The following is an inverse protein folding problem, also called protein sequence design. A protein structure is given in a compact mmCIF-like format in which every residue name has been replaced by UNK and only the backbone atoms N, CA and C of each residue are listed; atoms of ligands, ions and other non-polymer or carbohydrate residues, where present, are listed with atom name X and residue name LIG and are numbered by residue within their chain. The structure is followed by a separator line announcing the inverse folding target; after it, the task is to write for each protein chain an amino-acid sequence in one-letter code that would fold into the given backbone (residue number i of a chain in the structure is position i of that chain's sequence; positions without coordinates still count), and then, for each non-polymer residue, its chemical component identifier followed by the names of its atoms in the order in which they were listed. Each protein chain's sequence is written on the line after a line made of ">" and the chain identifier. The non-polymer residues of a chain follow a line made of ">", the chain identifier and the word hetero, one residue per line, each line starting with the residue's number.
data_IF_215258716047
#
_entry.id   IF_215258716047
#
_cell.length_a   1.000
_cell.length_b   1.000
_cell.length_c   1.000
_cell.angle_alpha   90.00
_cell.angle_beta   90.00
_cell.angle_gamma   90.00
#
_symmetry.space_group_name_H-M   'P 1'
#
loop_
_entity.id
_entity.type
_entity.pdbx_description
1 polymer ?
#
# COMPACT_ATOMS: atom_id res chain seq x y z
N UNK A 1 -1.40 -44.18 57.12
CA UNK A 1 -2.10 -43.45 58.08
C UNK A 1 -1.43 -41.90 58.33
N UNK A 2 -2.46 -40.70 57.60
CA UNK A 2 -2.46 -39.38 57.71
C UNK A 2 -2.17 -38.75 56.46
N UNK A 3 -2.95 -38.14 56.34
CA UNK A 3 -3.61 -36.75 56.08
C UNK A 3 -3.70 -35.56 57.27
N UNK A 4 -3.37 -34.39 56.83
CA UNK A 4 -3.27 -33.11 55.84
C UNK A 4 -1.97 -32.31 56.77
N UNK A 5 -1.61 -31.19 55.60
CA UNK A 5 -1.79 -29.75 56.02
C UNK A 5 -1.67 -28.82 54.29
N UNK A 6 -2.85 -28.00 54.01
CA UNK A 6 -2.66 -26.92 53.42
C UNK A 6 -1.70 -26.00 53.29
N UNK A 7 -1.59 -25.61 52.96
CA UNK A 7 -0.31 -24.42 53.19
C UNK A 7 -0.52 -23.79 51.37
N UNK A 8 -1.45 -22.33 51.58
CA UNK A 8 -1.82 -21.78 50.42
C UNK A 8 -0.12 -20.74 50.37
N UNK A 9 0.14 -21.03 49.36
CA UNK A 9 1.16 -19.89 48.84
C UNK A 9 1.07 -18.70 47.95
N UNK A 10 0.26 -17.59 48.26
CA UNK A 10 0.27 -16.61 47.56
C UNK A 10 1.38 -16.06 46.75
N UNK A 11 1.39 -16.37 45.60
CA UNK A 11 2.67 -16.12 44.76
C UNK A 11 1.87 -14.61 43.72
N UNK A 12 2.76 -13.47 44.13
CA UNK A 12 2.91 -12.17 43.73
C UNK A 12 3.40 -12.18 42.73
N UNK A 13 3.03 -12.41 41.03
CA UNK A 13 3.64 -12.71 40.00
C UNK A 13 3.99 -10.87 39.38
N UNK A 14 5.58 -10.73 39.33
CA UNK A 14 6.17 -9.73 38.85
C UNK A 14 5.75 -9.75 37.37
N UNK A 15 5.08 -8.23 37.13
CA UNK A 15 5.36 -8.05 35.93
C UNK A 15 6.29 -8.31 34.74
N UNK A 16 6.30 -9.16 34.00
CA UNK A 16 7.21 -9.31 32.94
C UNK A 16 7.62 -8.63 31.89
N UNK A 17 8.91 -7.78 31.89
CA UNK A 17 9.58 -7.55 30.91
C UNK A 17 8.84 -8.36 29.43
N UNK A 18 8.26 -7.74 28.61
CA UNK A 18 8.07 -7.89 27.19
C UNK A 18 9.16 -8.61 26.60
N UNK A 19 9.75 -9.95 26.82
CA UNK A 19 10.75 -10.23 25.87
C UNK A 19 10.04 -11.23 24.83
N UNK A 20 9.16 -10.15 24.08
CA UNK A 20 9.16 -10.79 22.79
C UNK A 20 10.03 -10.80 22.04
N UNK A 21 10.93 -11.93 21.29
CA UNK A 21 11.78 -11.58 20.30
C UNK A 21 11.56 -10.78 19.03
N UNK A 22 11.58 -9.98 18.80
CA UNK A 22 11.01 -9.03 17.46
C UNK A 22 11.64 -10.11 16.23
N UNK A 23 10.61 -10.85 15.83
CA UNK A 23 10.95 -11.36 14.44
C UNK A 23 11.31 -10.60 13.68
N UNK A 24 12.93 -10.13 13.06
CA UNK A 24 13.12 -9.31 12.29
C UNK A 24 12.30 -8.91 11.14
N UNK A 25 11.74 -8.05 10.99
CA UNK A 25 10.41 -8.17 10.06
C UNK A 25 11.60 -7.79 8.40
N UNK A 26 11.42 -8.73 7.64
CA UNK A 26 12.09 -8.82 6.53
C UNK A 26 12.43 -6.99 5.54
N UNK A 27 13.08 -6.76 5.72
CA UNK A 27 13.14 -5.67 5.19
C UNK A 27 12.91 -5.20 3.99
N UNK A 28 11.82 -4.60 4.00
CA UNK A 28 10.92 -4.63 2.68
C UNK A 28 11.87 -4.26 1.87
N UNK A 29 12.08 -5.49 0.56
CA UNK A 29 12.71 -4.80 -0.65
C UNK A 29 11.77 -3.71 -1.02
N UNK A 30 12.59 -2.55 -1.05
CA UNK A 30 12.21 -1.28 -1.56
C UNK A 30 11.78 -1.80 -2.99
N UNK A 31 10.32 -1.95 -3.64
CA UNK A 31 9.72 -1.88 -4.88
C UNK A 31 10.57 -0.75 -5.51
N UNK A 32 10.63 -0.45 -7.12
CA UNK A 32 11.06 0.60 -7.46
C UNK A 32 9.85 1.60 -7.78
N UNK A 33 9.89 2.25 -7.05
CA UNK A 33 8.47 3.56 -7.33
C UNK A 33 8.81 3.58 -8.69
N UNK A 34 7.34 3.50 -9.21
CA UNK A 34 7.29 3.95 -10.56
C UNK A 34 7.83 5.45 -11.08
N UNK A 35 8.89 5.23 -12.14
CA UNK A 35 9.44 6.96 -12.27
C UNK A 35 7.87 7.57 -13.08
N UNK A 36 7.77 8.63 -13.29
CA UNK A 36 6.68 9.59 -13.96
C UNK A 36 7.33 9.89 -15.19
N UNK A 37 6.22 10.50 -16.05
CA UNK A 37 6.54 11.10 -17.48
C UNK A 37 7.23 12.48 -16.82
N UNK A 38 8.73 12.76 -17.64
CA UNK A 38 9.45 14.01 -17.78
C UNK A 38 8.86 15.33 -18.67
N UNK A 39 9.38 16.61 -18.05
CA UNK A 39 9.16 17.42 -18.70
C UNK A 39 10.16 17.65 -20.13
N UNK A 40 9.52 18.03 -21.31
CA UNK A 40 10.04 18.19 -22.21
C UNK A 40 10.91 16.39 -23.20
N UNK A 41 10.28 16.18 -22.50
CA UNK A 41 10.52 14.22 -23.21
C UNK A 41 9.39 13.86 -23.74
N UNK A 42 9.22 13.33 -24.89
CA UNK A 42 7.53 13.08 -25.45
C UNK A 42 6.85 12.23 -24.54
N UNK A 43 5.57 12.59 -24.26
CA UNK A 43 4.82 12.05 -23.38
C UNK A 43 4.58 10.65 -24.04
N UNK A 44 4.17 9.64 -22.86
CA UNK A 44 4.20 8.34 -23.21
C UNK A 44 2.83 8.14 -24.27
N UNK A 45 2.85 7.38 -24.81
CA UNK A 45 1.70 6.69 -25.84
C UNK A 45 1.21 5.76 -25.01
N UNK A 46 -0.32 6.10 -24.53
CA UNK A 46 -1.33 4.75 -24.00
C UNK A 46 -2.61 4.80 -24.46
N UNK A 47 -3.39 3.36 -24.80
CA UNK A 47 -4.54 3.11 -25.24
C UNK A 47 -5.60 3.28 -24.17
N UNK A 48 -6.88 3.95 -24.51
CA UNK A 48 -7.91 4.28 -23.55
C UNK A 48 -9.22 4.13 -24.23
N UNK A 49 -10.03 3.14 -23.20
CA UNK A 49 -11.36 3.41 -23.87
C UNK A 49 -12.17 5.04 -23.86
N UNK A 50 -12.78 5.22 -24.95
CA UNK A 50 -13.55 6.63 -25.49
C UNK A 50 -14.99 5.96 -24.18
N UNK A 51 -15.84 6.87 -24.34
CA UNK A 51 -17.35 6.87 -23.53
C UNK A 51 -18.15 6.04 -24.33
N UNK A 52 -17.54 5.73 -25.37
CA UNK A 52 -18.52 4.31 -26.20
C UNK A 52 -18.25 3.06 -25.72
N UNK A 53 -16.41 2.90 -25.15
CA UNK A 53 -16.03 2.14 -24.97
C UNK A 53 -15.06 1.23 -26.01
N UNK A 54 -14.76 2.63 -27.41
CA UNK A 54 -13.87 2.20 -28.15
C UNK A 54 -12.28 2.63 -27.84
N UNK A 55 -11.24 1.69 -28.20
CA UNK A 55 -9.87 2.27 -28.07
C UNK A 55 -9.58 3.23 -28.69
N UNK A 56 -9.12 4.20 -28.07
CA UNK A 56 -8.10 5.66 -28.57
C UNK A 56 -7.12 5.59 -28.02
N UNK A 57 -6.27 5.99 -29.30
CA UNK A 57 -4.46 6.23 -28.55
C UNK A 57 -4.68 7.68 -28.10
N UNK A 58 -3.79 7.77 -27.18
CA UNK A 58 -3.54 8.98 -26.42
C UNK A 58 -1.95 9.61 -26.19
N UNK A 59 -1.63 10.37 -26.37
CA UNK A 59 -0.06 10.85 -26.33
C UNK A 59 0.63 10.78 -27.52
N UNK A 60 2.14 10.97 -27.11
CA UNK A 60 3.10 10.86 -27.87
C UNK A 60 3.13 12.42 -28.64
N UNK A 61 3.61 12.35 -30.46
CA UNK A 61 3.27 13.40 -30.68
C UNK A 61 2.48 13.46 -31.52
N UNK A 62 1.64 14.56 -31.36
CA UNK A 62 0.23 15.51 -31.78
C UNK A 62 0.36 16.70 -32.31
N UNK A 63 0.04 16.71 -33.37
CA UNK A 63 -0.20 17.93 -33.70
C UNK A 63 -1.08 19.05 -33.24
N UNK A 64 -1.81 18.66 -31.62
CA UNK A 64 -2.78 19.40 -31.02
C UNK A 64 -2.19 18.94 -29.68
N UNK A 65 -2.73 20.13 -29.01
CA UNK A 65 -2.16 20.08 -27.13
C UNK A 65 -3.49 19.24 -26.53
N UNK A 66 -3.24 18.22 -26.18
CA UNK A 66 -3.92 17.11 -25.17
C UNK A 66 -3.47 17.75 -23.48
N UNK A 67 -4.47 17.10 -22.88
CA UNK A 67 -4.69 18.09 -21.53
C UNK A 67 -5.39 16.52 -20.80
N UNK A 68 -4.84 15.74 -19.99
CA UNK A 68 -5.03 14.42 -19.15
C UNK A 68 -5.19 14.91 -17.55
N UNK A 69 -6.71 14.81 -17.64
CA UNK A 69 -6.87 15.06 -15.92
C UNK A 69 -7.28 13.28 -15.24
N UNK A 70 -6.66 13.05 -14.28
CA UNK A 70 -6.84 11.61 -13.09
C UNK A 70 -7.63 12.13 -11.88
N UNK A 71 -8.92 11.20 -12.03
CA UNK A 71 -9.50 11.29 -11.17
C UNK A 71 -9.60 10.04 -10.26
N UNK A 72 -10.12 9.70 -8.86
CA UNK A 72 -10.21 8.52 -8.28
C UNK A 72 -11.07 7.65 -8.88
N UNK A 73 -12.10 8.70 -9.10
CA UNK A 73 -13.47 7.85 -9.75
C UNK A 73 -14.67 8.52 -10.78
N UNK A 74 -15.35 8.42 -11.64
CA UNK A 74 -15.49 9.41 -12.06
C UNK A 74 -17.60 9.22 -11.42
N UNK A 75 -18.02 10.21 -11.94
CA UNK A 75 -19.16 10.25 -11.70
C UNK A 75 -20.06 10.41 -9.69
N UNK A 76 -19.23 10.90 -9.13
CA UNK A 76 -19.28 11.35 -7.56
C UNK A 76 -19.71 12.43 -7.43
N UNK A 77 -21.46 12.47 -6.89
CA UNK A 77 -22.23 14.01 -6.33
C UNK A 77 -20.88 14.27 -5.33
N UNK A 78 -20.37 15.13 -5.24
CA UNK A 78 -19.44 16.04 -4.72
C UNK A 78 -19.64 16.30 -3.71
#
# INVERSE_FOLDING_TARGET
>A
MRIPILALALVLVPFGADTSPQDPRPMTKEEPKPAGPEIGKPAPAFRLNDQLGNAVAVGGETDHWVVLAFYPKASTPG
#
